data_IF_961459840992
#
_entry.id   IF_961459840992
#
_cell.length_a   1.000
_cell.length_b   1.000
_cell.length_c   1.000
_cell.angle_alpha   90.00
_cell.angle_beta   90.00
_cell.angle_gamma   90.00
#
_symmetry.space_group_name_H-M   'P 1'
#
loop_
_entity.id
_entity.type
_entity.pdbx_description
1 polymer ?
#
# COMPACT_ATOMS: atom_id res chain seq x y z
N UNK A 1 15.70 52.33 -40.80
CA UNK A 1 15.41 53.43 -40.74
C UNK A 1 14.54 53.10 -39.81
N UNK A 2 13.98 54.57 -39.59
CA UNK A 2 13.91 55.12 -37.66
C UNK A 2 12.36 55.15 -37.46
N UNK A 3 11.61 55.20 -36.61
CA UNK A 3 11.06 56.18 -35.99
C UNK A 3 9.60 55.34 -36.36
N UNK A 4 8.49 54.61 -34.84
CA UNK A 4 8.07 54.82 -34.28
C UNK A 4 6.62 55.85 -34.24
N UNK A 5 5.37 55.43 -34.11
CA UNK A 5 4.15 55.96 -33.08
C UNK A 5 2.74 56.29 -33.79
N UNK A 6 1.95 56.24 -33.44
CA UNK A 6 0.55 57.13 -33.12
C UNK A 6 -0.34 57.10 -34.23
N UNK A 7 -1.63 57.30 -34.35
CA UNK A 7 -2.86 57.62 -33.82
C UNK A 7 -4.19 57.52 -33.96
N UNK A 8 -5.41 57.29 -33.31
CA UNK A 8 -6.66 57.09 -34.03
C UNK A 8 -7.27 58.62 -33.75
N UNK A 9 -8.42 59.00 -34.76
CA UNK A 9 -9.85 59.18 -33.91
C UNK A 9 -10.63 59.19 -34.92
N UNK A 10 -12.00 59.32 -34.42
CA UNK A 10 -13.43 59.59 -34.24
C UNK A 10 -13.97 59.96 -35.62
N UNK A 11 -14.69 59.38 -35.89
CA UNK A 11 -16.41 59.40 -35.56
C UNK A 11 -17.36 59.81 -36.90
N UNK A 12 -18.59 60.04 -37.12
CA UNK A 12 -19.87 60.40 -36.13
C UNK A 12 -21.32 59.93 -36.95
N UNK A 13 -22.17 59.52 -35.85
CA UNK A 13 -23.48 60.19 -36.33
C UNK A 13 -24.31 60.31 -37.60
N UNK A 14 -25.55 60.07 -37.95
CA UNK A 14 -27.12 59.70 -37.47
C UNK A 14 -28.36 60.09 -37.75
N UNK A 15 -29.15 59.58 -38.54
CA UNK A 15 -30.53 60.23 -38.56
C UNK A 15 -31.42 59.00 -38.29
N UNK A 16 -32.31 59.59 -38.10
CA UNK A 16 -33.85 58.79 -36.90
C UNK A 16 -35.05 59.52 -38.34
N UNK A 17 -36.42 59.78 -38.24
CA UNK A 17 -37.43 58.56 -36.55
C UNK A 17 -38.63 58.12 -37.63
N UNK A 18 -39.37 58.25 -36.65
CA UNK A 18 -41.58 57.61 -36.22
C UNK A 18 -41.21 56.32 -36.62
N UNK A 19 -42.62 55.80 -35.81
CA UNK A 19 -43.61 56.21 -34.96
C UNK A 19 -43.78 55.37 -34.30
N UNK A 20 -44.10 54.92 -32.73
CA UNK A 20 -45.22 54.62 -32.09
C UNK A 20 -45.92 53.20 -32.22
N UNK A 21 -46.04 52.19 -31.15
CA UNK A 21 -47.09 51.62 -30.36
C UNK A 21 -46.33 50.97 -29.29
N UNK A 22 -47.85 50.89 -28.21
CA UNK A 22 -47.73 49.87 -27.10
C UNK A 22 -48.08 49.01 -27.01
N UNK A 23 -48.19 48.09 -25.84
CA UNK A 23 -48.68 47.19 -24.89
C UNK A 23 -48.17 45.73 -25.20
N UNK A 24 -47.42 44.94 -24.04
CA UNK A 24 -47.87 43.87 -23.72
C UNK A 24 -46.99 43.31 -23.07
N UNK A 25 -46.31 43.09 -21.53
CA UNK A 25 -45.70 42.48 -21.04
C UNK A 25 -45.81 40.76 -20.67
N UNK A 26 -45.41 39.41 -21.03
CA UNK A 26 -45.52 38.66 -21.02
C UNK A 26 -44.58 38.01 -20.04
N UNK A 27 -45.05 37.80 -18.84
CA UNK A 27 -44.12 37.14 -17.70
C UNK A 27 -44.10 35.78 -18.30
N UNK A 28 -42.89 35.22 -18.53
CA UNK A 28 -43.36 33.71 -17.89
C UNK A 28 -42.24 33.21 -17.35
N UNK A 29 -42.89 32.40 -16.05
CA UNK A 29 -42.36 31.88 -14.90
C UNK A 29 -42.08 30.89 -15.53
N UNK A 30 -40.70 30.18 -15.93
CA UNK A 30 -40.32 28.91 -15.92
C UNK A 30 -40.47 28.06 -14.98
N UNK A 31 -41.26 27.32 -14.17
CA UNK A 31 -41.08 26.29 -13.18
C UNK A 31 -40.10 25.49 -13.32
N UNK A 32 -38.89 25.32 -12.75
CA UNK A 32 -38.00 24.25 -12.35
C UNK A 32 -38.44 23.11 -11.46
N UNK A 33 -38.94 22.87 -11.73
CA UNK A 33 -39.61 20.80 -10.77
C UNK A 33 -37.96 20.49 -10.30
N UNK A 34 -37.24 21.09 -9.61
CA UNK A 34 -36.15 20.14 -8.96
C UNK A 34 -36.38 18.48 -8.49
N UNK A 35 -36.25 17.61 -9.53
CA UNK A 35 -36.90 16.57 -8.91
C UNK A 35 -35.73 15.90 -8.05
N UNK A 36 -35.95 15.79 -6.82
CA UNK A 36 -34.83 15.75 -5.38
C UNK A 36 -35.26 14.17 -5.77
N UNK A 37 -34.56 13.51 -6.22
CA UNK A 37 -33.92 12.02 -6.40
C UNK A 37 -33.51 11.54 -5.02
N UNK A 38 -34.42 11.84 -4.17
CA UNK A 38 -33.77 11.06 -2.39
C UNK A 38 -33.22 10.05 -3.02
N UNK A 39 -31.96 9.81 -3.16
CA UNK A 39 -31.15 8.85 -2.71
C UNK A 39 -31.62 7.95 -1.83
N UNK A 40 -32.52 7.04 -1.20
CA UNK A 40 -32.82 6.00 0.07
C UNK A 40 -31.84 5.69 0.86
N UNK A 41 -30.92 6.33 1.77
CA UNK A 41 -29.63 5.25 2.37
C UNK A 41 -30.34 3.65 2.01
N UNK A 42 -28.76 3.14 1.25
CA UNK A 42 -29.07 1.85 0.87
C UNK A 42 -28.99 1.21 2.10
N UNK A 43 -29.78 0.38 2.83
CA UNK A 43 -29.58 -0.52 3.77
C UNK A 43 -28.24 -0.69 3.92
N UNK A 44 -27.64 -0.02 4.69
CA UNK A 44 -26.54 -0.08 5.53
C UNK A 44 -26.94 -1.05 6.67
N UNK A 45 -25.83 -2.66 6.36
CA UNK A 45 -26.56 -3.67 7.61
C UNK A 45 -25.49 -3.10 8.57
N UNK A 46 -25.95 -3.06 10.16
CA UNK A 46 -25.49 -2.04 11.42
C UNK A 46 -24.14 -3.04 11.47
N UNK A 47 -23.05 -2.24 11.32
CA UNK A 47 -21.65 -2.26 11.72
C UNK A 47 -21.80 -3.01 12.89
N UNK A 48 -21.60 -4.47 13.25
CA UNK A 48 -21.18 -5.03 14.67
C UNK A 48 -19.74 -5.00 14.66
N UNK A 49 -19.46 -4.24 16.01
CA UNK A 49 -18.15 -3.91 16.38
C UNK A 49 -17.25 -5.67 16.72
N UNK A 50 -16.19 -5.80 16.25
CA UNK A 50 -15.49 -6.66 16.63
C UNK A 50 -14.14 -6.24 17.10
N UNK A 51 -13.75 -6.77 18.42
CA UNK A 51 -12.68 -6.97 18.82
C UNK A 51 -11.38 -7.03 18.08
N UNK A 52 -9.99 -7.82 18.56
CA UNK A 52 -9.24 -7.97 18.35
C UNK A 52 -9.40 -9.20 18.80
N UNK A 53 -8.96 -10.11 17.89
CA UNK A 53 -8.66 -11.71 18.62
C UNK A 53 -7.55 -11.68 19.02
N UNK A 54 -7.14 -12.91 20.12
CA UNK A 54 -5.97 -13.24 20.54
C UNK A 54 -4.82 -14.42 19.73
N UNK A 55 -4.23 -14.28 19.32
CA UNK A 55 -3.50 -15.58 18.88
C UNK A 55 -2.36 -16.30 19.31
N UNK A 56 -1.83 -17.28 19.17
CA UNK A 56 -0.48 -18.13 19.19
C UNK A 56 0.75 -17.57 18.76
N UNK A 57 0.74 -16.23 17.82
CA UNK A 57 1.58 -16.12 17.29
C UNK A 57 2.76 -14.95 17.94
N UNK A 58 3.47 -15.36 17.91
CA UNK A 58 4.81 -14.88 19.34
C UNK A 58 5.82 -13.86 18.19
N UNK A 59 5.75 -12.64 18.66
CA UNK A 59 7.00 -11.78 18.43
C UNK A 59 7.45 -11.08 19.33
N UNK A 60 8.68 -10.62 20.02
CA UNK A 60 9.00 -9.54 20.71
C UNK A 60 8.46 -10.03 22.07
N UNK A 61 8.24 -10.75 22.38
CA UNK A 61 8.36 -12.06 23.90
C UNK A 61 6.73 -11.35 23.84
N UNK A 62 6.01 -11.29 23.09
CA UNK A 62 4.45 -11.26 23.39
C UNK A 62 3.33 -11.54 22.06
N UNK A 63 2.49 -12.42 22.35
CA UNK A 63 0.98 -12.83 21.64
C UNK A 63 0.48 -11.81 20.89
N UNK A 64 0.78 -12.21 19.44
CA UNK A 64 0.29 -10.79 18.35
C UNK A 64 -1.58 -11.34 18.85
N UNK A 65 -2.48 -10.03 18.21
CA UNK A 65 -3.64 -9.52 17.85
C UNK A 65 -3.91 -9.81 16.49
N UNK A 66 -4.99 -10.30 16.33
CA UNK A 66 -5.60 -9.39 14.84
C UNK A 66 -6.98 -9.70 14.37
N UNK A 67 -7.11 -8.66 13.10
CA UNK A 67 -8.95 -8.27 13.15
C UNK A 67 -9.53 -9.91 12.31
N UNK A 68 -9.26 -10.02 11.45
CA UNK A 68 -9.74 -11.66 10.82
C UNK A 68 -8.38 -12.76 11.00
N UNK A 69 -8.82 -14.00 11.33
CA UNK A 69 -8.29 -15.12 11.83
C UNK A 69 -9.32 -16.06 10.96
N UNK A 70 -8.42 -17.29 9.86
CA UNK A 70 -8.90 -18.25 9.50
C UNK A 70 -9.34 -18.11 8.81
N UNK A 71 -10.07 -16.80 7.75
CA UNK A 71 -11.58 -16.72 7.33
C UNK A 71 -11.30 -16.00 6.10
N UNK A 72 -11.35 -16.45 4.51
CA UNK A 72 -11.21 -15.56 2.81
C UNK A 72 -12.21 -14.51 3.11
N UNK A 73 -11.44 -13.47 2.19
CA UNK A 73 -11.57 -12.16 2.16
C UNK A 73 -12.48 -11.88 1.11
N UNK A 74 -13.43 -11.40 0.79
CA UNK A 74 -13.98 -11.00 -0.68
C UNK A 74 -14.52 -9.73 -0.68
N UNK A 75 -14.19 -8.98 -0.98
CA UNK A 75 -14.96 -7.27 -1.43
C UNK A 75 -15.26 -6.60 -0.20
N UNK A 76 -14.12 -6.80 1.00
CA UNK A 76 -14.22 -6.52 2.42
C UNK A 76 -13.10 -5.12 2.20
N UNK A 77 -13.14 -4.44 2.82
CA UNK A 77 -12.51 -3.48 3.74
C UNK A 77 -12.08 -3.54 5.19
N UNK A 78 -10.85 -3.90 5.49
CA UNK A 78 -10.44 -4.64 6.88
C UNK A 78 -9.36 -3.77 7.67
N UNK A 79 -9.82 -2.58 8.48
CA UNK A 79 -9.59 -2.10 9.17
C UNK A 79 -9.04 -2.61 10.59
N UNK A 80 -7.85 -2.86 10.53
CA UNK A 80 -7.17 -3.71 11.68
C UNK A 80 -6.97 -3.04 13.35
N UNK A 81 -8.24 -2.21 13.40
CA UNK A 81 -9.14 -1.77 15.00
C UNK A 81 -9.48 -2.57 15.80
N UNK A 82 -9.40 -2.50 17.07
CA UNK A 82 -10.82 -3.09 17.74
C UNK A 82 -11.44 -2.09 18.09
N UNK A 83 -12.57 -2.40 17.49
CA UNK A 83 -13.86 -1.73 17.80
C UNK A 83 -14.35 -0.86 18.82
N UNK A 84 -14.08 -1.64 19.55
CA UNK A 84 -14.33 -0.82 21.23
C UNK A 84 -13.66 -0.40 22.01
N UNK A 85 -12.17 -0.38 21.67
CA UNK A 85 -10.69 0.29 22.22
C UNK A 85 -10.64 1.43 21.17
N UNK A 86 -10.78 1.73 19.83
CA UNK A 86 -9.49 2.03 18.71
C UNK A 86 -8.38 1.61 19.21
N UNK A 87 -8.07 0.99 19.39
CA UNK A 87 -6.68 0.17 19.48
C UNK A 87 -6.30 -0.64 18.40
N UNK A 88 -4.93 -0.11 17.51
CA UNK A 88 -4.92 -0.98 16.60
C UNK A 88 -4.58 -2.65 16.80
N UNK A 89 -4.87 -3.31 16.06
CA UNK A 89 -4.63 -4.52 15.87
C UNK A 89 -3.16 -5.44 15.62
N UNK A 90 -2.62 -6.01 16.37
CA UNK A 90 -0.94 -6.62 15.62
C UNK A 90 -1.09 -6.83 14.17
N UNK A 91 -2.34 -7.84 14.07
CA UNK A 91 -2.12 -8.40 12.70
C UNK A 91 -3.71 -7.61 11.50
N UNK A 92 -3.25 -7.39 10.87
CA UNK A 92 -4.74 -7.35 9.65
C UNK A 92 -5.63 -8.91 9.67
N UNK A 93 -4.98 -9.51 8.43
CA UNK A 93 -5.31 -11.18 8.60
C UNK A 93 -4.43 -11.79 8.67
N UNK A 94 -4.77 -12.61 9.25
CA UNK A 94 -3.81 -14.00 9.76
C UNK A 94 -4.88 -15.79 9.76
N UNK A 95 -3.86 -16.17 8.73
CA UNK A 95 -4.14 -17.58 8.26
C UNK A 95 -3.04 -18.36 8.89
N UNK A 96 -3.02 -19.23 9.76
CA UNK A 96 -2.33 -20.69 10.56
C UNK A 96 -2.93 -21.96 10.51
N UNK A 97 -4.49 -22.05 10.77
CA UNK A 97 -5.14 -23.58 10.23
C UNK A 97 -4.47 -23.61 9.13
N UNK A 98 -4.03 -25.07 8.76
CA UNK A 98 -4.30 -25.89 7.90
C UNK A 98 -5.34 -25.61 6.66
N UNK A 99 -4.89 -25.43 5.31
CA UNK A 99 -6.07 -24.65 4.35
C UNK A 99 -5.83 -23.86 3.02
N UNK A 100 -6.51 -24.10 2.32
CA UNK A 100 -6.46 -22.90 1.49
C UNK A 100 -7.12 -21.36 1.65
N UNK A 101 -7.16 -20.47 1.29
CA UNK A 101 -7.40 -19.48 1.57
C UNK A 101 -7.33 -18.02 0.64
N UNK A 102 -8.20 -16.99 0.43
CA UNK A 102 -8.20 -15.90 -0.69
C UNK A 102 -8.71 -14.77 -0.14
N UNK A 103 -7.79 -13.74 -0.47
CA UNK A 103 -8.23 -12.35 -0.13
C UNK A 103 -8.62 -11.73 -1.74
N UNK A 104 -9.79 -11.38 -2.19
CA UNK A 104 -10.13 -11.14 -3.25
C UNK A 104 -10.73 -9.70 -3.65
N UNK A 105 -10.17 -8.88 -4.13
CA UNK A 105 -10.79 -7.18 -4.12
C UNK A 105 -11.18 -7.00 -2.67
N UNK A 106 -9.82 -7.29 -2.32
CA UNK A 106 -9.92 -6.63 -0.59
C UNK A 106 -8.30 -5.73 -0.02
N UNK A 107 -9.21 -4.75 0.67
CA UNK A 107 -7.99 -4.07 1.26
C UNK A 107 -7.86 -4.55 2.44
N UNK A 108 -6.69 -4.69 3.36
CA UNK A 108 -6.35 -4.90 4.78
C UNK A 108 -5.40 -3.51 5.53
N UNK A 109 -5.44 -2.91 6.02
CA UNK A 109 -4.82 -1.75 6.50
C UNK A 109 -4.78 -1.39 8.40
N UNK A 110 -4.14 -0.55 8.67
CA UNK A 110 -4.19 -0.25 9.89
C UNK A 110 -3.14 -0.61 10.97
N UNK A 111 -2.38 -1.87 10.86
CA UNK A 111 -2.18 -3.49 11.99
C UNK A 111 -0.79 -2.37 12.17
N UNK A 112 -0.26 -2.55 13.45
CA UNK A 112 0.89 -2.50 13.45
C UNK A 112 2.60 -3.24 13.52
N UNK A 113 2.11 -4.70 13.31
CA UNK A 113 3.22 -5.84 13.02
C UNK A 113 3.21 -6.00 11.51
N UNK A 114 2.12 -6.64 11.24
CA UNK A 114 1.62 -7.40 10.02
C UNK A 114 0.15 -7.05 9.49
N UNK A 115 0.19 -6.77 8.09
CA UNK A 115 -1.00 -6.29 7.49
C UNK A 115 -1.81 -7.75 7.43
N UNK A 116 -1.26 -8.62 6.23
CA UNK A 116 -1.72 -10.25 5.88
C UNK A 116 -0.34 -10.70 6.11
N UNK A 117 -0.90 -11.69 7.00
CA UNK A 117 0.36 -13.21 7.25
C UNK A 117 -0.09 -14.55 6.90
N UNK A 118 0.40 -15.41 6.67
CA UNK A 118 0.20 -16.94 5.98
C UNK A 118 1.21 -17.88 6.43
N UNK A 119 1.21 -18.41 7.48
CA UNK A 119 2.03 -19.10 8.86
C UNK A 119 1.83 -20.54 8.65
N UNK A 120 2.74 -21.67 8.39
CA UNK A 120 2.61 -22.62 8.50
C UNK A 120 2.03 -23.44 7.31
N UNK A 121 1.36 -24.83 7.63
CA UNK A 121 0.83 -25.16 6.36
C UNK A 121 -0.52 -25.15 5.72
N UNK A 122 -0.12 -23.18 5.37
CA UNK A 122 -1.20 -22.83 4.67
C UNK A 122 -0.96 -22.59 3.22
N UNK A 123 -2.14 -22.52 2.14
CA UNK A 123 -2.02 -21.50 0.74
C UNK A 123 -2.91 -20.61 0.99
N UNK A 124 -2.31 -19.50 0.80
CA UNK A 124 -2.80 -18.30 0.88
C UNK A 124 -2.90 -17.39 -0.64
N UNK A 125 -3.56 -16.99 -1.52
CA UNK A 125 -4.36 -16.43 -2.92
C UNK A 125 -4.54 -15.23 -2.29
N UNK A 126 -3.79 -13.95 -2.58
CA UNK A 126 -4.38 -12.48 -2.30
C UNK A 126 -4.36 -11.91 -3.74
N UNK A 127 -5.45 -11.27 -4.38
CA UNK A 127 -5.82 -10.77 -5.97
C UNK A 127 -6.22 -9.68 -5.30
N UNK A 128 -6.11 -8.88 -6.97
CA UNK A 128 -6.66 -7.68 -6.95
C UNK A 128 -6.77 -6.74 -5.59
N UNK A 129 -6.08 -7.14 -4.69
CA UNK A 129 -6.29 -6.26 -3.00
C UNK A 129 -5.39 -5.41 -2.87
N UNK A 130 -5.39 -4.71 -1.82
CA UNK A 130 -4.23 -3.88 -1.28
C UNK A 130 -4.08 -4.19 0.20
N UNK A 131 -2.68 -3.55 0.94
CA UNK A 131 -2.10 -4.24 2.18
C UNK A 131 -1.49 -2.42 2.62
N UNK A 132 -1.47 -1.39 3.18
CA UNK A 132 -1.41 -0.70 3.72
C UNK A 132 -1.37 0.37 5.04
N UNK A 133 -0.44 1.10 5.61
CA UNK A 133 -0.84 1.57 6.96
C UNK A 133 -0.31 0.73 7.79
N UNK A 134 0.94 -0.25 7.75
CA UNK A 134 1.25 -1.84 8.52
C UNK A 134 2.82 -0.97 9.04
N UNK A 135 2.34 -0.42 10.69
CA UNK A 135 3.63 -0.39 11.25
C UNK A 135 3.23 0.37 12.63
N UNK A 136 4.27 0.98 13.13
CA UNK A 136 3.64 1.81 14.35
C UNK A 136 3.04 3.49 14.16
N UNK A 137 2.28 3.51 15.29
CA UNK A 137 1.48 4.89 14.88
C UNK A 137 1.82 5.73 16.12
N UNK A 138 1.64 7.20 15.98
CA UNK A 138 1.29 7.55 14.70
C UNK A 138 2.29 8.11 13.62
N UNK A 139 3.51 7.44 14.40
CA UNK A 139 4.84 7.54 12.96
C UNK A 139 5.88 6.47 13.39
N UNK A 140 6.08 5.76 12.26
CA UNK A 140 7.26 4.71 12.07
C UNK A 140 8.40 4.96 12.99
N UNK A 141 8.76 4.02 13.40
CA UNK A 141 9.95 4.13 13.96
C UNK A 141 11.12 2.47 13.20
N UNK A 142 12.57 3.05 14.18
CA UNK A 142 13.32 1.84 13.57
C UNK A 142 13.52 0.50 14.20
N UNK A 143 12.20 0.31 14.50
CA UNK A 143 11.83 -0.83 14.96
C UNK A 143 11.71 -2.18 13.94
N UNK A 144 11.92 -3.56 13.79
CA UNK A 144 12.05 -4.05 12.59
C UNK A 144 10.66 -4.76 12.22
N UNK A 145 9.65 -4.48 12.48
CA UNK A 145 8.57 -4.60 12.14
C UNK A 145 7.76 -3.80 11.39
N UNK A 146 6.49 -4.28 11.04
CA UNK A 146 5.88 -3.81 10.14
C UNK A 146 5.45 -4.09 8.93
N UNK A 147 5.13 -5.29 8.74
CA UNK A 147 5.16 -5.77 7.01
C UNK A 147 4.03 -6.17 6.10
N UNK A 148 3.56 -5.41 5.40
CA UNK A 148 2.45 -5.84 4.81
C UNK A 148 1.80 -6.98 4.66
N UNK A 149 2.58 -7.68 3.81
CA UNK A 149 2.30 -8.86 3.31
C UNK A 149 3.16 -10.05 4.06
N UNK A 150 3.18 -10.96 4.71
CA UNK A 150 4.28 -12.15 5.08
C UNK A 150 3.96 -13.32 4.50
N UNK A 151 4.60 -14.40 4.38
CA UNK A 151 4.40 -15.96 4.04
C UNK A 151 5.47 -16.84 5.19
N UNK A 152 5.06 -17.26 6.01
CA UNK A 152 6.30 -17.83 6.95
C UNK A 152 6.58 -19.27 7.06
N UNK A 153 7.54 -20.09 7.49
CA UNK A 153 7.54 -21.20 7.88
C UNK A 153 6.76 -22.83 7.34
N UNK A 154 6.82 -22.55 6.32
CA UNK A 154 6.32 -23.58 5.16
C UNK A 154 5.07 -23.29 4.20
N UNK A 155 4.64 -21.61 4.86
CA UNK A 155 3.45 -21.10 3.67
C UNK A 155 3.23 -20.77 2.31
N UNK A 156 2.51 -21.31 1.71
CA UNK A 156 2.79 -21.10 -0.02
C UNK A 156 1.69 -20.25 -0.54
N UNK A 157 1.78 -20.16 -1.82
CA UNK A 157 0.42 -19.41 -2.74
C UNK A 157 0.86 -18.30 -3.64
N UNK A 158 0.09 -17.46 -3.59
CA UNK A 158 0.30 -16.11 -4.58
C UNK A 158 -0.26 -14.55 -4.55
N UNK A 159 0.60 -14.03 -4.63
CA UNK A 159 0.21 -12.42 -4.39
C UNK A 159 0.03 -11.73 -5.94
N UNK A 160 -1.13 -11.50 -6.68
CA UNK A 160 -1.18 -11.03 -7.70
C UNK A 160 -1.93 -9.61 -7.97
N UNK A 161 -1.81 -8.24 -9.06
CA UNK A 161 -2.26 -7.02 -9.06
C UNK A 161 -2.67 -6.19 -7.79
N UNK A 162 -1.84 -6.16 -6.82
CA UNK A 162 -2.11 -6.35 -5.56
C UNK A 162 -0.97 -4.70 -5.49
N UNK A 163 -2.05 -3.77 -4.39
CA UNK A 163 -1.03 -2.74 -4.08
C UNK A 163 -0.38 -2.40 -2.83
N UNK A 164 0.47 -2.46 -2.33
CA UNK A 164 1.28 -2.96 -1.40
C UNK A 164 2.16 -0.82 -0.71
N UNK A 165 1.75 -0.29 0.05
CA UNK A 165 2.05 1.01 0.80
C UNK A 165 2.39 1.53 1.75
N UNK A 166 3.00 2.20 2.52
CA UNK A 166 2.48 2.92 3.75
C UNK A 166 3.31 1.51 4.74
N UNK A 167 4.42 1.04 4.15
CA UNK A 167 4.63 0.38 5.56
C UNK A 167 5.93 0.77 6.26
N UNK A 168 6.34 -0.41 7.45
CA UNK A 168 7.34 0.63 8.49
C UNK A 168 8.62 -0.24 7.68
N UNK A 169 8.61 -1.54 7.44
CA UNK A 169 9.56 -2.61 7.25
C UNK A 169 9.67 -3.03 6.07
N UNK A 170 8.47 -3.86 5.69
CA UNK A 170 8.80 -4.45 4.11
C UNK A 170 7.10 -4.66 3.27
N UNK A 171 7.53 -4.43 2.79
CA UNK A 171 6.22 -4.54 1.60
C UNK A 171 5.59 -6.19 1.62
N UNK A 172 6.55 -6.82 1.12
CA UNK A 172 6.39 -8.29 1.17
C UNK A 172 7.96 -8.84 1.63
N UNK A 173 7.44 -10.36 2.47
CA UNK A 173 8.35 -10.93 3.05
C UNK A 173 7.62 -12.00 2.86
N UNK A 174 8.75 -13.41 2.18
CA UNK A 174 9.02 -14.88 2.17
C UNK A 174 9.95 -14.98 3.11
N UNK A 175 9.43 -16.16 3.74
CA UNK A 175 10.68 -16.62 4.89
C UNK A 175 10.59 -17.54 5.37
N UNK A 176 11.82 -18.54 5.44
CA UNK A 176 11.54 -19.90 6.01
C UNK A 176 11.96 -21.21 4.71
N UNK A 177 12.57 -21.76 5.35
CA UNK A 177 12.32 -23.33 4.53
C UNK A 177 11.30 -24.07 4.41
N UNK A 178 11.23 -24.44 2.61
CA UNK A 178 9.21 -24.66 2.69
C UNK A 178 8.59 -23.67 2.33
N UNK A 179 8.63 -22.38 2.75
CA UNK A 179 7.86 -20.86 2.06
C UNK A 179 8.16 -20.75 0.55
N UNK A 180 6.88 -20.88 -0.24
CA UNK A 180 7.02 -21.32 -2.02
C UNK A 180 5.90 -19.96 -2.17
N UNK A 181 6.32 -18.71 -2.80
CA UNK A 181 5.30 -17.58 -3.28
C UNK A 181 5.59 -17.32 -4.48
N UNK A 182 4.62 -16.81 -5.63
CA UNK A 182 4.42 -16.24 -6.64
C UNK A 182 4.19 -14.75 -6.52
N UNK A 183 4.59 -14.13 -7.22
CA UNK A 183 4.23 -12.66 -6.96
C UNK A 183 4.15 -12.32 -8.19
N UNK A 184 3.09 -11.58 -8.91
CA UNK A 184 2.73 -11.33 -10.48
C UNK A 184 1.92 -9.83 -10.52
N UNK A 185 2.32 -8.93 -11.49
CA UNK A 185 1.77 -7.75 -11.89
C UNK A 185 1.17 -6.55 -10.68
N UNK A 186 2.29 -6.45 -9.45
CA UNK A 186 1.98 -6.16 -7.87
C UNK A 186 2.54 -5.10 -7.81
N UNK A 187 2.58 -3.87 -7.07
CA UNK A 187 2.95 -2.93 -6.85
C UNK A 187 3.26 -2.26 -5.73
N UNK A 188 4.73 -2.36 -5.02
CA UNK A 188 5.47 -2.55 -3.34
C UNK A 188 6.14 -1.23 -3.70
N UNK A 189 5.44 0.02 -2.80
CA UNK A 189 6.06 1.16 -2.91
C UNK A 189 6.82 1.69 -1.55
N UNK A 190 7.76 2.37 -0.90
CA UNK A 190 7.94 2.30 0.16
C UNK A 190 7.39 3.97 0.90
N UNK A 191 8.20 4.55 1.27
CA UNK A 191 8.17 6.13 1.82
C UNK A 191 9.00 7.13 1.41
N UNK A 192 9.96 6.54 0.22
CA UNK A 192 10.84 7.17 -0.65
C UNK A 192 12.18 7.14 0.62
N UNK A 193 12.80 8.63 0.77
CA UNK A 193 13.69 8.85 1.20
C UNK A 193 13.64 9.16 3.02
N UNK A 194 13.66 7.97 3.73
CA UNK A 194 13.60 7.60 5.29
C UNK A 194 15.00 7.49 6.00
N UNK A 195 15.32 8.32 7.27
CA UNK A 195 16.10 8.10 8.20
C UNK A 195 15.90 7.20 9.30
N UNK A 196 14.84 6.61 9.25
CA UNK A 196 14.15 5.82 10.95
C UNK A 196 14.42 4.47 10.15
N UNK A 197 13.97 3.97 9.48
CA UNK A 197 14.48 2.54 8.88
C UNK A 197 14.98 2.05 7.50
N UNK A 198 15.45 1.31 7.34
CA UNK A 198 15.77 0.90 5.71
C UNK A 198 14.71 -0.27 5.63
N UNK A 199 13.26 0.59 4.64
CA UNK A 199 12.82 -0.31 3.90
C UNK A 199 13.30 -1.58 2.70
N UNK A 200 12.28 -2.72 2.52
CA UNK A 200 12.56 -3.51 1.54
C UNK A 200 11.35 -3.16 0.38
N UNK A 201 11.15 -3.39 -0.75
CA UNK A 201 9.68 -3.94 -0.88
C UNK A 201 9.62 -5.13 -1.10
N UNK A 202 10.01 -5.97 -1.59
CA UNK A 202 10.09 -7.23 -1.46
C UNK A 202 11.62 -8.27 -1.19
N UNK A 203 10.77 -8.96 -0.05
CA UNK A 203 12.30 -9.88 0.52
C UNK A 203 12.16 -11.18 0.64
N UNK A 204 12.79 -12.30 0.19
CA UNK A 204 12.98 -13.85 0.13
C UNK A 204 14.16 -13.71 1.07
N UNK A 205 13.96 -14.60 2.15
CA UNK A 205 14.92 -15.01 3.05
C UNK A 205 14.63 -16.41 3.21
N UNK A 206 16.04 -16.58 4.06
CA UNK A 206 16.20 -18.36 5.28
C UNK A 206 15.81 -19.46 3.92
N UNK A 207 16.13 -19.64 3.15
CA UNK A 207 15.66 -20.76 2.12
C UNK A 207 14.03 -20.71 1.69
N UNK A 208 13.62 -19.83 1.93
CA UNK A 208 12.12 -19.24 0.91
C UNK A 208 12.55 -19.46 -0.34
N UNK A 209 11.50 -19.56 -1.14
CA UNK A 209 12.04 -19.63 -2.72
C UNK A 209 10.66 -19.38 -3.44
N UNK A 210 10.52 -18.62 -4.85
CA UNK A 210 9.33 -18.39 -5.85
C UNK A 210 9.79 -17.50 -6.72
N UNK A 211 9.15 -16.48 -6.96
CA UNK A 211 9.66 -15.55 -8.20
C UNK A 211 8.64 -14.87 -7.85
N UNK A 212 8.77 -13.30 -8.85
CA UNK A 212 8.47 -12.12 -8.94
C UNK A 212 8.28 -11.67 -10.18
N UNK A 213 7.46 -11.34 -10.91
CA UNK A 213 7.05 -11.36 -12.70
C UNK A 213 5.80 -9.95 -12.66
N UNK A 214 6.44 -8.78 -13.98
CA UNK A 214 5.57 -8.00 -13.79
C UNK A 214 5.16 -6.90 -13.37
N UNK A 215 5.99 -6.99 -12.08
CA UNK A 215 6.00 -6.30 -10.72
C UNK A 215 6.70 -4.86 -11.00
N UNK A 216 6.08 -3.92 -10.03
CA UNK A 216 7.21 -2.58 -9.28
C UNK A 216 7.38 -2.36 -8.28
N UNK A 217 8.69 -2.16 -7.61
CA UNK A 217 9.12 -1.84 -6.75
C UNK A 217 9.98 -0.79 -6.63
N UNK A 218 9.64 0.18 -5.72
CA UNK A 218 9.86 1.65 -5.76
C UNK A 218 9.79 2.69 -4.91
N UNK A 219 10.29 3.76 -4.61
CA UNK A 219 10.38 4.66 -3.49
C UNK A 219 11.31 3.56 -2.02
N UNK A 220 12.32 3.38 -1.94
CA UNK A 220 12.94 2.70 -0.86
C UNK A 220 14.40 3.29 -0.82
N UNK A 221 14.28 4.28 -0.02
CA UNK A 221 15.80 5.22 0.39
C UNK A 221 16.15 5.26 1.32
N UNK A 222 17.04 4.94 1.83
CA UNK A 222 17.38 4.85 3.78
C UNK A 222 18.60 6.50 3.58
N UNK A 223 17.74 7.49 4.69
CA UNK A 223 19.18 8.47 4.22
C UNK A 223 19.62 8.54 6.04
N UNK A 224 19.40 7.68 7.05
CA UNK A 224 19.41 7.44 7.78
C UNK A 224 21.95 7.31 8.52
N UNK A 225 22.06 6.69 8.29
CA UNK A 225 23.45 6.51 7.80
C UNK A 225 24.09 6.42 6.40
N UNK A 226 25.12 6.70 5.79
CA UNK A 226 25.83 6.45 4.56
C UNK A 226 26.96 5.53 4.88
N UNK A 227 27.53 5.14 4.26
CA UNK A 227 28.72 4.74 4.76
C UNK A 227 30.55 5.66 4.62
N UNK A 228 29.82 6.84 4.33
CA UNK A 228 30.72 7.94 4.56
C UNK A 228 30.76 8.56 6.00
N UNK A 229 29.37 8.55 6.23
CA UNK A 229 28.75 9.31 7.83
C UNK A 229 29.33 7.89 8.73
N UNK A 230 29.16 6.74 8.32
CA UNK A 230 29.68 5.28 9.22
C UNK A 230 31.15 5.28 9.15
N UNK A 231 32.01 6.08 9.20
CA UNK A 231 33.56 6.16 8.81
C UNK A 231 33.73 6.99 10.23
N UNK A 232 33.11 8.44 10.14
CA UNK A 232 33.30 9.81 10.79
C UNK A 232 32.64 9.47 12.08
N UNK A 233 31.42 9.04 12.12
CA UNK A 233 29.98 8.92 13.61
C UNK A 233 30.21 7.83 14.20
N UNK A 234 30.43 6.69 13.87
CA UNK A 234 30.48 5.22 13.94
C UNK A 234 29.14 4.92 13.74
N UNK A 235 27.87 5.55 13.06
CA UNK A 235 26.57 5.01 12.96
C UNK A 235 27.06 3.98 11.79
N UNK A 236 25.82 2.61 12.15
CA UNK A 236 25.60 1.84 11.65
C UNK A 236 25.03 2.22 9.92
N UNK A 237 25.64 1.62 8.86
CA UNK A 237 24.91 2.41 7.64
C UNK A 237 24.02 0.55 7.58
N UNK A 238 23.07 1.00 7.37
CA UNK A 238 21.77 0.43 6.37
C UNK A 238 21.58 0.51 5.27
N UNK A 239 20.97 -0.53 4.11
CA UNK A 239 20.32 -0.26 2.47
C UNK A 239 19.23 -0.61 2.75
N UNK A 240 18.38 -0.17 1.68
CA UNK A 240 16.94 -0.45 1.19
C UNK A 240 17.49 -1.23 0.01
N UNK A 241 16.26 -1.98 0.06
CA UNK A 241 16.17 -2.62 -1.69
C UNK A 241 14.83 -2.78 -2.10
N UNK A 242 14.46 -2.91 -3.51
CA UNK A 242 13.05 -3.02 -3.75
C UNK A 242 12.79 -4.64 -4.23
N UNK A 243 14.07 -5.28 -4.27
CA UNK A 243 13.84 -6.85 -4.22
C UNK A 243 15.32 -7.11 -3.21
N UNK A 244 14.95 -7.71 -2.14
CA UNK A 244 15.83 -8.18 -1.11
C UNK A 244 16.08 -9.92 -1.39
N UNK A 245 16.88 -10.62 -1.24
CA UNK A 245 17.17 -12.05 -1.33
C UNK A 245 17.98 -11.88 -0.41
N UNK A 246 17.49 -12.15 0.98
CA UNK A 246 18.57 -12.70 2.42
C UNK A 246 19.04 -14.23 2.46
N UNK A 247 19.78 -15.13 2.17
CA UNK A 247 19.96 -16.61 3.03
C UNK A 247 19.25 -16.97 2.29
N UNK A 248 19.01 -17.11 0.94
CA UNK A 248 17.82 -17.85 -0.06
C UNK A 248 19.08 -18.06 -1.11
N UNK A 249 19.24 -18.94 -2.00
CA UNK A 249 19.83 -19.27 -3.23
C UNK A 249 19.22 -18.20 -4.26
N UNK A 250 19.80 -17.00 -4.88
CA UNK A 250 19.49 -16.36 -5.56
C UNK A 250 18.96 -16.99 -7.18
N UNK A 251 19.57 -18.32 -7.14
CA UNK A 251 18.74 -18.58 -8.29
C UNK A 251 17.30 -19.61 -8.33
N UNK A 252 16.97 -19.47 -6.93
CA UNK A 252 15.39 -19.96 -6.96
C UNK A 252 14.14 -18.97 -6.66
N UNK A 253 14.96 -18.02 -6.83
CA UNK A 253 13.81 -16.55 -6.89
C UNK A 253 14.12 -15.87 -8.22
N UNK A 254 13.06 -16.50 -9.24
CA UNK A 254 12.72 -15.83 -10.57
C UNK A 254 12.04 -14.64 -10.55
N UNK A 255 12.59 -13.40 -11.49
CA UNK A 255 12.85 -12.11 -11.47
C UNK A 255 12.41 -11.57 -12.94
N UNK A 256 11.42 -11.71 -13.40
CA UNK A 256 11.20 -11.11 -15.05
C UNK A 256 10.11 -9.77 -15.00
N UNK A 257 10.68 -9.10 -16.06
CA UNK A 257 10.33 -7.89 -16.32
C UNK A 257 9.42 -7.16 -15.29
N UNK A 258 10.53 -7.22 -14.27
CA UNK A 258 9.85 -6.09 -12.60
C UNK A 258 10.38 -4.55 -12.98
N UNK A 259 9.94 -3.52 -12.93
CA UNK A 259 10.43 -2.15 -13.00
C UNK A 259 10.81 -2.00 -11.21
N UNK A 260 11.42 -1.40 -11.28
CA UNK A 260 12.72 -1.02 -9.99
C UNK A 260 13.36 0.21 -10.35
N UNK A 261 12.82 1.42 -9.68
CA UNK A 261 13.13 2.68 -9.74
C UNK A 261 13.40 3.14 -8.20
N UNK A 262 13.93 4.07 -8.16
CA UNK A 262 14.07 5.19 -6.66
C UNK A 262 14.12 3.60 -5.16
N UNK A 263 15.09 3.18 -5.36
CA UNK A 263 15.42 2.49 -4.36
C UNK A 263 17.07 2.50 -4.31
N UNK A 264 17.90 2.15 -2.99
CA UNK A 264 19.21 2.26 -2.49
C UNK A 264 19.78 1.16 -3.55
N UNK A 265 19.40 0.10 -3.60
CA UNK A 265 19.74 -1.25 -4.64
C UNK A 265 17.84 -1.62 -5.30
N UNK A 266 17.99 -1.93 -6.42
CA UNK A 266 17.15 -2.77 -7.21
C UNK A 266 16.72 -3.91 -6.91
N UNK A 267 17.86 -4.63 -6.57
CA UNK A 267 18.39 -5.90 -6.40
C UNK A 267 19.54 -6.12 -5.73
N UNK A 268 19.23 -6.84 -4.04
CA UNK A 268 20.12 -7.03 -3.31
C UNK A 268 20.29 -8.43 -2.81
N UNK A 269 21.65 -8.90 -3.05
CA UNK A 269 21.07 -10.28 -2.72
C UNK A 269 22.67 -10.73 -1.24
N UNK A 270 22.14 -11.02 -0.17
CA UNK A 270 23.12 -11.28 0.66
C UNK A 270 22.94 -12.94 1.04
N UNK A 271 23.90 -12.88 1.05
CA UNK A 271 24.21 -14.31 1.50
C UNK A 271 25.61 -14.60 3.09
N UNK A 272 24.09 -15.38 3.76
CA UNK A 272 25.29 -15.66 5.36
C UNK A 272 25.94 -16.82 5.07
N UNK A 273 27.68 -16.45 5.33
CA UNK A 273 28.25 -17.33 5.23
C UNK A 273 28.12 -18.38 6.08
N UNK A 274 28.23 -19.96 6.06
CA UNK A 274 27.68 -20.92 6.97
C UNK A 274 28.53 -21.12 8.23
N UNK A 275 28.66 -21.32 9.19
CA UNK A 275 28.89 -21.61 10.49
C UNK A 275 30.57 -22.26 10.30
#
# INVERSE_FOLDING_TARGET
>A
MIRAALTRPFGRQAFAPRRVLLVAAALVASILIALVLTVSPANALPFIPTPCQATTFMRDGMPLTTKVLNSSLLNQDVEAIDDFTGVPCHMGAFYDAPGSYSIVNSSVHGSTYFGIIANGAVTLDVTDSSAFEVGDKPTHTGAQHGVAIAYLDGASGSVSRTQVYSYQKNGFAANGSGTIVTIADSRFRGAGPVDYIAQNGVQFSRGAVGGITGSTMEEHEYTGCSQQQSQQTGCTPFVSAGLLIFDSPAKSIDRKNNLYRENDFNVLNVQIPGP
#
